data_IF_842512399192
#
_entry.id   IF_842512399192
#
_cell.length_a   1.000
_cell.length_b   1.000
_cell.length_c   1.000
_cell.angle_alpha   90.00
_cell.angle_beta   90.00
_cell.angle_gamma   90.00
#
_symmetry.space_group_name_H-M   'P 1'
#
loop_
_entity.id
_entity.type
_entity.pdbx_description
1 polymer ?
#
# COMPACT_ATOMS: atom_id res chain seq x y z
N UNK A 1 -23.96 9.95 -2.98
CA UNK A 1 -24.41 8.84 -3.76
C UNK A 1 -23.76 8.84 -4.78
N UNK A 2 -23.55 9.91 -5.66
CA UNK A 2 -23.06 9.50 -7.18
C UNK A 2 -21.49 9.65 -7.15
N UNK A 3 -20.84 9.92 -6.21
CA UNK A 3 -19.16 9.71 -5.90
C UNK A 3 -18.87 8.09 -5.30
N UNK A 4 -19.77 7.60 -4.98
CA UNK A 4 -19.87 6.29 -4.64
C UNK A 4 -20.33 5.48 -5.29
N UNK A 5 -20.95 5.56 -6.24
CA UNK A 5 -21.39 4.66 -7.43
C UNK A 5 -20.16 4.79 -8.43
N UNK A 6 -19.70 6.09 -8.72
CA UNK A 6 -18.40 6.61 -9.39
C UNK A 6 -17.39 5.77 -9.46
N UNK A 7 -17.04 5.65 -7.93
CA UNK A 7 -15.94 5.02 -7.63
C UNK A 7 -16.01 3.55 -7.62
N UNK A 8 -17.22 2.92 -7.20
CA UNK A 8 -17.80 1.29 -7.35
C UNK A 8 -17.44 0.72 -9.33
N UNK A 9 -18.00 2.17 -9.70
CA UNK A 9 -17.59 1.66 -11.44
C UNK A 9 -15.95 1.07 -11.85
N UNK A 10 -15.20 1.93 -11.19
CA UNK A 10 -14.08 2.31 -11.37
C UNK A 10 -13.30 0.77 -11.09
N UNK A 11 -13.49 0.84 -9.61
CA UNK A 11 -13.62 -0.52 -9.11
C UNK A 11 -13.38 -1.65 -9.89
N UNK A 12 -14.59 -1.84 -10.68
CA UNK A 12 -15.55 -2.51 -11.40
C UNK A 12 -14.65 -2.87 -12.90
N UNK A 13 -14.57 -1.49 -13.26
CA UNK A 13 -13.80 -1.72 -14.62
C UNK A 13 -12.37 -1.59 -14.67
N UNK A 14 -11.60 -0.98 -13.72
CA UNK A 14 -10.22 -0.81 -13.86
C UNK A 14 -9.80 -1.21 -12.10
N UNK A 15 -9.80 -2.41 -11.64
CA UNK A 15 -9.28 -2.98 -10.45
C UNK A 15 -7.98 -2.53 -10.10
N UNK A 16 -7.32 -2.47 -10.72
CA UNK A 16 -5.88 -2.88 -10.35
C UNK A 16 -5.37 -1.48 -10.51
N UNK A 17 -5.38 -0.17 -11.49
CA UNK A 17 -5.04 1.30 -11.02
C UNK A 17 -6.34 1.93 -10.25
N UNK A 18 -7.35 1.33 -9.92
CA UNK A 18 -8.35 2.11 -9.34
C UNK A 18 -7.75 1.82 -7.81
N UNK A 19 -7.71 0.49 -6.86
CA UNK A 19 -6.89 -0.06 -5.77
C UNK A 19 -5.20 0.62 -5.79
N UNK A 20 -4.74 1.16 -6.89
CA UNK A 20 -3.25 1.37 -6.94
C UNK A 20 -3.02 2.82 -6.41
N UNK A 21 -3.69 3.65 -6.82
CA UNK A 21 -4.49 5.26 -7.07
C UNK A 21 -5.22 5.11 -5.32
N UNK A 22 -5.91 4.34 -4.83
CA UNK A 22 -6.28 4.44 -3.50
C UNK A 22 -5.31 4.01 -2.00
N UNK A 23 -4.73 3.60 -2.95
CA UNK A 23 -3.19 3.22 -2.11
C UNK A 23 -2.15 4.03 -1.65
N UNK A 24 -2.03 4.72 -3.11
CA UNK A 24 -1.34 5.77 -3.16
C UNK A 24 -1.42 7.11 -2.33
N UNK A 25 -3.24 7.17 -2.34
CA UNK A 25 -3.49 8.18 -1.58
C UNK A 25 -3.48 8.53 -0.10
N UNK A 26 -3.98 6.50 0.32
CA UNK A 26 -3.85 6.04 1.84
C UNK A 26 -2.67 6.06 2.40
N UNK A 27 -1.59 6.09 1.38
CA UNK A 27 -0.23 5.52 1.90
C UNK A 27 0.39 7.11 2.29
N UNK A 28 0.19 7.94 1.39
CA UNK A 28 0.79 9.41 1.42
C UNK A 28 -0.20 10.10 2.31
N UNK A 29 -1.29 10.13 2.87
CA UNK A 29 -2.22 10.83 3.59
C UNK A 29 -1.85 9.48 5.29
N UNK A 30 -1.08 8.64 5.04
CA UNK A 30 -0.78 7.69 6.56
C UNK A 30 0.33 8.57 6.78
N UNK A 31 1.18 8.93 5.78
CA UNK A 31 2.85 9.08 6.48
C UNK A 31 2.65 10.43 7.02
N UNK A 32 1.71 11.81 6.32
CA UNK A 32 1.60 12.73 6.84
C UNK A 32 0.76 13.09 8.53
N UNK A 33 0.19 11.72 8.96
CA UNK A 33 -0.37 10.95 10.25
C UNK A 33 1.01 10.74 11.03
N UNK A 34 1.33 10.12 10.61
CA UNK A 34 2.96 9.46 10.93
C UNK A 34 3.98 10.10 11.32
N UNK A 35 4.18 11.82 10.44
CA UNK A 35 4.90 12.67 10.77
C UNK A 35 4.45 13.84 11.55
N UNK A 36 3.60 13.67 11.80
CA UNK A 36 2.41 14.34 12.82
C UNK A 36 2.30 13.93 13.95
N UNK A 37 1.93 12.63 13.90
CA UNK A 37 2.33 11.78 15.50
C UNK A 37 3.29 11.80 16.26
N UNK A 38 4.71 11.13 15.25
CA UNK A 38 6.18 11.64 15.48
C UNK A 38 6.71 12.95 15.99
N UNK A 39 6.24 13.83 15.49
CA UNK A 39 5.90 15.41 16.11
C UNK A 39 5.79 15.86 17.24
N UNK A 40 4.61 15.13 17.65
CA UNK A 40 3.79 15.15 18.90
C UNK A 40 4.98 14.21 20.02
N UNK A 41 4.90 13.01 19.79
CA UNK A 41 5.79 12.28 20.87
C UNK A 41 7.33 13.38 20.75
N UNK A 42 7.82 13.37 20.09
CA UNK A 42 9.21 13.91 20.11
C UNK A 42 9.43 15.20 20.50
N UNK A 43 7.93 16.26 21.05
CA UNK A 43 7.67 17.14 21.33
C UNK A 43 8.88 18.52 20.21
N UNK A 44 8.74 18.33 19.07
CA UNK A 44 9.51 19.03 18.08
C UNK A 44 8.17 19.95 17.27
N UNK A 45 8.65 21.09 16.72
CA UNK A 45 7.86 21.38 15.74
C UNK A 45 7.33 20.94 14.65
N UNK A 46 5.80 20.39 13.81
CA UNK A 46 6.09 19.84 12.89
C UNK A 46 5.96 20.18 11.88
N UNK A 47 7.01 19.24 11.16
CA UNK A 47 7.03 19.85 9.86
C UNK A 47 7.01 18.58 8.34
N UNK A 48 6.42 19.02 7.39
CA UNK A 48 6.28 17.55 6.20
C UNK A 48 7.34 17.40 5.73
N UNK A 49 8.30 16.40 5.64
CA UNK A 49 8.51 16.27 4.68
C UNK A 49 8.09 15.51 3.68
N UNK A 50 7.72 16.11 2.53
CA UNK A 50 7.52 15.98 1.42
C UNK A 50 8.06 14.76 0.23
N UNK A 51 9.32 14.94 0.41
CA UNK A 51 10.01 13.56 -0.10
C UNK A 51 9.64 12.26 0.55
N UNK A 52 9.68 11.90 1.80
CA UNK A 52 9.06 10.82 2.21
C UNK A 52 7.49 10.72 1.92
N UNK A 53 6.53 11.50 1.67
CA UNK A 53 5.13 11.85 1.63
C UNK A 53 4.60 11.17 0.19
N UNK A 54 5.87 11.61 -0.64
CA UNK A 54 5.72 11.10 -2.22
C UNK A 54 6.28 9.58 -2.13
N UNK A 55 7.40 9.17 -1.53
CA UNK A 55 7.85 8.16 -0.99
C UNK A 55 6.92 7.26 -0.94
N UNK A 56 6.15 7.25 0.19
CA UNK A 56 4.94 6.95 0.87
C UNK A 56 4.06 6.47 -0.47
N UNK A 57 3.95 7.82 -0.79
CA UNK A 57 2.82 7.54 -2.23
C UNK A 57 2.67 6.86 -3.50
N UNK A 58 4.50 7.14 -3.83
CA UNK A 58 4.56 5.94 -4.64
C UNK A 58 4.46 4.43 -4.41
N UNK A 59 5.47 4.48 -3.58
CA UNK A 59 5.28 2.80 -3.00
C UNK A 59 3.64 2.43 -2.62
N UNK A 60 2.80 2.96 -2.32
CA UNK A 60 1.71 2.87 -2.40
C UNK A 60 0.82 2.63 -3.80
N UNK A 61 1.32 3.75 -4.75
CA UNK A 61 0.82 3.29 -5.77
C UNK A 61 1.35 1.99 -7.04
N UNK A 62 2.90 1.94 -6.84
CA UNK A 62 3.53 0.82 -7.81
C UNK A 62 3.75 -0.76 -6.88
N UNK A 63 3.20 -0.51 -5.83
CA UNK A 63 3.36 -1.59 -4.90
C UNK A 63 2.45 -2.18 -4.43
N UNK A 64 2.35 -1.14 -3.39
CA UNK A 64 1.14 -1.80 -2.13
C UNK A 64 -0.13 -2.07 -2.89
N UNK A 65 -0.55 -1.32 -4.30
CA UNK A 65 -2.12 -1.72 -4.41
C UNK A 65 -1.64 -3.16 -5.65
N UNK A 66 -0.80 -3.04 -6.38
CA UNK A 66 -0.54 -4.06 -7.03
C UNK A 66 -0.37 -5.79 -6.66
N UNK A 67 0.00 -5.33 -5.08
CA UNK A 67 0.45 -6.25 -4.03
C UNK A 67 -1.00 -7.08 -3.86
N UNK A 68 -1.57 -6.27 -3.31
CA UNK A 68 -2.93 -6.41 -2.48
C UNK A 68 -3.79 -7.20 -3.85
N UNK A 69 -3.94 -6.56 -4.65
CA UNK A 69 -5.11 -6.97 -6.01
C UNK A 69 -4.58 -8.64 -6.55
N UNK A 70 -3.26 -8.67 -6.24
CA UNK A 70 -2.48 -9.87 -6.53
C UNK A 70 -2.94 -10.96 -5.83
N UNK A 71 -2.51 -10.57 -4.30
CA UNK A 71 -2.08 -11.52 -3.30
C UNK A 71 -3.39 -11.83 -2.79
N UNK A 72 -4.45 -11.32 -2.55
CA UNK A 72 -5.87 -11.46 -2.51
C UNK A 72 -7.01 -12.02 -3.50
N UNK A 73 -6.05 -12.15 -4.45
CA UNK A 73 -7.01 -12.98 -5.59
C UNK A 73 -6.54 -13.94 -5.66
N UNK A 74 -4.99 -14.43 -5.03
CA UNK A 74 -4.40 -15.71 -5.04
C UNK A 74 -4.91 -15.97 -3.80
N UNK A 75 -5.15 -15.87 -2.68
CA UNK A 75 -5.71 -15.97 -1.47
C UNK A 75 -7.32 -16.52 -1.84
N UNK A 76 -8.16 -15.55 -2.75
CA UNK A 76 -9.22 -16.22 -3.00
C UNK A 76 -9.06 -17.86 -4.15
N UNK A 77 -8.09 -17.85 -5.01
CA UNK A 77 -8.16 -18.98 -5.69
C UNK A 77 -7.76 -20.24 -4.71
N UNK A 78 -6.73 -20.27 -3.34
CA UNK A 78 -6.87 -21.23 -2.26
C UNK A 78 -7.95 -21.86 -1.68
N UNK A 79 -8.74 -20.57 -1.46
CA UNK A 79 -9.99 -20.71 -0.62
C UNK A 79 -11.18 -21.95 -1.34
N UNK A 80 -10.96 -21.21 -2.82
CA UNK A 80 -12.26 -22.48 -3.62
C UNK A 80 -11.59 -23.61 -3.91
N UNK A 81 -9.97 -23.33 -3.85
CA UNK A 81 -9.18 -25.20 -4.09
C UNK A 81 -9.58 -25.89 -2.18
N UNK A 82 -9.40 -25.35 -1.38
CA UNK A 82 -9.84 -25.76 -0.44
C UNK A 82 -11.35 -26.22 -0.33
N UNK A 83 -12.09 -25.58 -0.81
CA UNK A 83 -13.64 -25.80 -1.07
C UNK A 83 -14.16 -26.97 -1.75
N UNK A 84 -13.02 -26.87 -2.92
CA UNK A 84 -13.11 -28.00 -3.60
C UNK A 84 -12.67 -29.73 -3.62
N UNK A 85 -11.54 -29.39 -2.95
CA UNK A 85 -10.74 -30.35 -2.58
C UNK A 85 -10.93 -31.38 -1.40
N UNK A 86 -11.67 -30.69 -0.32
CA UNK A 86 -11.62 -30.96 1.22
C UNK A 86 -13.34 -30.70 1.90
N UNK A 87 -13.98 -30.06 0.63
CA UNK A 87 -15.62 -29.96 1.38
C UNK A 87 -15.64 -28.90 2.05
N UNK A 88 -14.29 -28.16 2.66
CA UNK A 88 -14.51 -27.28 4.14
C UNK A 88 -15.52 -26.24 3.82
N UNK A 89 -15.96 -26.21 5.47
CA UNK A 89 -16.50 -24.88 5.77
C UNK A 89 -16.23 -23.78 5.48
N UNK A 90 -17.00 -22.68 4.96
CA UNK A 90 -16.94 -21.15 4.83
C UNK A 90 -15.89 -20.98 6.13
N UNK A 91 -16.13 -21.30 7.48
CA UNK A 91 -15.64 -20.64 8.73
C UNK A 91 -13.99 -21.02 8.83
N UNK A 92 -13.36 -22.63 8.67
CA UNK A 92 -12.57 -23.18 8.45
C UNK A 92 -11.64 -22.57 7.21
N UNK A 93 -12.24 -22.25 5.96
CA UNK A 93 -11.74 -21.70 4.79
C UNK A 93 -11.18 -19.91 5.11
N UNK A 94 -11.95 -19.30 6.07
CA UNK A 94 -11.97 -17.61 6.41
C UNK A 94 -10.37 -17.92 7.70
N UNK A 95 -10.60 -19.23 8.23
CA UNK A 95 -9.76 -18.87 9.17
C UNK A 95 -8.39 -19.15 8.54
N UNK A 96 -7.95 -20.64 7.82
CA UNK A 96 -6.92 -20.83 6.96
C UNK A 96 -6.53 -19.53 6.06
N UNK A 97 -7.11 -18.78 5.01
CA UNK A 97 -6.97 -17.58 4.49
C UNK A 97 -6.31 -16.30 5.15
N UNK A 98 -6.50 -16.11 6.69
CA UNK A 98 -5.94 -15.33 7.54
C UNK A 98 -4.79 -16.13 8.01
N UNK A 99 -4.66 -17.04 8.45
CA UNK A 99 -3.37 -17.94 8.97
C UNK A 99 -2.67 -17.33 7.55
N UNK A 100 -2.69 -18.18 6.77
CA UNK A 100 -1.66 -17.53 5.06
C UNK A 100 -1.67 -16.10 4.95
N UNK A 101 -2.07 -15.37 5.34
CA UNK A 101 -2.33 -13.80 5.11
C UNK A 101 -1.32 -13.42 6.33
N UNK A 102 -1.44 -14.04 7.54
CA UNK A 102 -0.55 -13.08 8.86
C UNK A 102 0.69 -14.22 8.57
N UNK A 103 0.72 -15.26 8.25
CA UNK A 103 2.35 -15.53 8.28
C UNK A 103 3.06 -15.46 6.90
N UNK A 104 2.97 -16.17 5.52
CA UNK A 104 3.60 -15.85 4.42
C UNK A 104 3.39 -14.51 4.17
N UNK A 105 2.01 -13.67 4.13
CA UNK A 105 1.54 -12.42 3.64
C UNK A 105 2.92 -11.64 4.17
N UNK A 106 2.54 -11.56 5.37
CA UNK A 106 3.48 -10.67 6.51
C UNK A 106 5.08 -10.82 5.72
N UNK A 107 5.35 -12.13 6.14
CA UNK A 107 6.94 -12.72 5.57
C UNK A 107 7.41 -12.61 4.43
N UNK A 108 6.57 -11.96 3.53
CA UNK A 108 6.87 -11.95 2.09
C UNK A 108 6.56 -9.92 1.87
N UNK A 109 5.61 -9.43 2.51
CA UNK A 109 5.27 -8.36 2.00
C UNK A 109 5.96 -7.43 2.57
N UNK A 110 6.36 -7.68 4.04
CA UNK A 110 7.83 -6.43 4.57
C UNK A 110 8.93 -6.19 4.03
N UNK A 111 9.78 -7.86 3.53
CA UNK A 111 11.22 -7.35 3.30
C UNK A 111 10.87 -6.48 1.93
N UNK A 112 10.07 -6.88 1.40
CA UNK A 112 9.89 -6.63 -0.40
C UNK A 112 9.11 -5.06 -0.56
N UNK A 113 8.31 -4.61 0.48
CA UNK A 113 8.11 -3.24 0.75
C UNK A 113 9.12 -2.32 1.33
N UNK A 114 9.60 -2.81 2.08
CA UNK A 114 11.17 -2.18 2.65
C UNK A 114 12.02 -1.97 1.49
N UNK A 115 12.08 -2.82 0.82
CA UNK A 115 13.25 -2.66 -0.55
C UNK A 115 12.74 -1.93 -1.72
N UNK A 116 11.58 -2.32 -1.80
CA UNK A 116 10.81 -0.90 -2.64
C UNK A 116 11.04 0.18 -2.11
N UNK A 117 10.14 0.30 -0.99
CA UNK A 117 10.46 1.90 -0.60
C UNK A 117 11.58 2.65 -0.31
N UNK A 118 12.74 1.52 0.25
CA UNK A 118 14.21 2.51 -0.02
C UNK A 118 14.76 2.73 -1.23
N UNK A 119 14.40 2.12 -2.36
CA UNK A 119 14.50 2.59 -3.83
C UNK A 119 13.97 3.71 -3.86
N UNK A 120 12.38 3.84 -3.86
CA UNK A 120 12.29 4.79 -3.97
C UNK A 120 11.96 5.99 -3.30
N UNK A 121 11.98 5.94 -2.48
CA UNK A 121 12.40 7.19 -1.46
C UNK A 121 13.95 7.52 -1.89
N UNK A 122 15.01 6.56 -2.03
CA UNK A 122 16.40 7.30 -2.72
C UNK A 122 16.25 8.14 -4.32
N UNK A 123 15.02 7.48 -5.09
CA UNK A 123 14.74 8.23 -6.23
C UNK A 123 14.08 9.82 -5.81
N UNK A 124 13.88 9.73 -5.47
CA UNK A 124 12.55 10.71 -5.11
C UNK A 124 13.46 12.04 -4.40
N UNK A 125 14.27 11.77 -3.13
CA UNK A 125 15.50 12.17 -2.45
C UNK A 125 16.36 13.09 -3.82
N UNK A 126 16.84 11.94 -4.44
CA UNK A 126 17.79 12.64 -5.29
C UNK A 126 17.40 13.15 -6.36
N UNK A 127 15.98 13.27 -6.70
CA UNK A 127 15.24 14.49 -7.61
C UNK A 127 14.78 15.93 -6.48
N UNK A 128 14.46 15.64 -5.49
CA UNK A 128 14.49 16.60 -4.25
C UNK A 128 16.24 17.40 -4.47
N UNK A 129 16.82 16.77 -3.75
CA UNK A 129 18.44 17.79 -4.29
C UNK A 129 18.62 18.11 -5.41
N UNK A 130 18.61 17.79 -6.54
CA UNK A 130 18.80 18.23 -7.82
C UNK A 130 17.48 19.52 -8.32
N UNK A 131 16.48 19.59 -7.59
CA UNK A 131 15.90 21.08 -7.36
C UNK A 131 16.17 22.12 -6.59
N UNK A 132 16.59 22.12 -5.79
CA UNK A 132 17.13 22.93 -4.73
C UNK A 132 18.70 23.46 -5.25
N UNK A 133 19.36 22.54 -6.09
CA UNK A 133 20.20 23.25 -6.57
C UNK A 133 19.88 23.86 -7.66
N UNK A 134 18.76 23.61 -8.75
CA UNK A 134 18.20 24.18 -10.19
C UNK A 134 17.91 25.60 -9.41
N UNK A 135 17.14 26.12 -8.01
CA UNK A 135 16.64 27.19 -7.43
C UNK A 135 17.87 28.51 -7.30
N UNK A 136 19.19 27.77 -6.52
CA UNK A 136 19.83 28.75 -6.08
C UNK A 136 21.19 29.52 -7.09
N UNK A 137 20.91 29.29 -8.34
CA UNK A 137 21.30 30.18 -9.29
C UNK A 137 20.68 30.81 -10.46
#
# INVERSE_FOLDING_TARGET
>A
KRYYGTYMSLLETNPLTTKSVSAALVSGIGNIFSQWFQAILLRRPFHISYTQMFAFGLTGLVYVGPWFHVWYEQLGRVGRTMESRFGSSQKKQTLAQILIDQTLGVAIFFPTYFYVYEILESFVAGRCEQSYCAFDR
#
